data_IF_473948449255
#
_entry.id   IF_473948449255
#
_cell.length_a   1.000
_cell.length_b   1.000
_cell.length_c   1.000
_cell.angle_alpha   90.00
_cell.angle_beta   90.00
_cell.angle_gamma   90.00
#
_symmetry.space_group_name_H-M   'P 1'
#
loop_
_entity.id
_entity.type
_entity.pdbx_description
1 polymer ?
#
# COMPACT_ATOMS: atom_id res chain seq x y z
N UNK A 1 18.60 2.46 -2.30
CA UNK A 1 18.83 1.20 -3.03
C UNK A 1 17.98 0.33 -1.99
N UNK A 2 17.61 -0.91 -2.07
CA UNK A 2 17.17 -2.29 -1.71
C UNK A 2 17.53 -3.50 -1.81
N UNK A 3 18.32 -4.48 -1.18
CA UNK A 3 19.07 -5.32 -1.44
C UNK A 3 18.06 -6.99 -0.90
N UNK A 4 16.71 -6.67 -0.74
CA UNK A 4 15.96 -7.25 0.21
C UNK A 4 14.44 -6.89 -0.23
N UNK A 5 13.57 -7.98 -0.58
CA UNK A 5 11.98 -7.51 -0.61
C UNK A 5 11.49 -8.14 0.93
N UNK A 6 10.84 -7.13 1.59
CA UNK A 6 9.98 -8.17 2.69
C UNK A 6 8.56 -7.48 2.48
N UNK A 7 7.81 -8.87 2.59
CA UNK A 7 6.42 -8.78 2.81
C UNK A 7 5.60 -9.37 3.86
N UNK A 8 4.97 -8.18 4.42
CA UNK A 8 3.98 -8.63 5.52
C UNK A 8 2.86 -8.89 4.97
N UNK A 9 2.07 -10.41 5.47
CA UNK A 9 1.47 -11.11 5.61
C UNK A 9 0.18 -11.34 6.49
N UNK A 10 -0.25 -10.22 6.41
CA UNK A 10 -1.64 -9.99 7.53
C UNK A 10 -2.75 -11.20 7.20
N UNK A 11 -2.97 -11.65 6.26
CA UNK A 11 -4.25 -12.69 5.98
C UNK A 11 -3.74 -13.98 5.25
N UNK A 12 -2.50 -14.71 5.59
CA UNK A 12 -2.39 -15.97 6.10
C UNK A 12 -3.14 -16.95 6.20
N UNK A 13 -3.32 -17.59 5.64
CA UNK A 13 -4.51 -19.15 6.43
C UNK A 13 -3.28 -20.17 6.44
N UNK A 14 -3.45 -20.83 7.40
CA UNK A 14 -3.03 -21.88 7.92
C UNK A 14 -2.43 -23.14 6.41
N UNK A 15 -3.16 -23.16 5.48
CA UNK A 15 -2.77 -23.91 4.03
C UNK A 15 -1.74 -22.98 3.50
N UNK A 16 -1.16 -22.12 3.71
CA UNK A 16 -0.23 -21.02 3.04
C UNK A 16 0.78 -21.09 4.04
N UNK A 17 0.94 -21.49 5.37
CA UNK A 17 1.49 -21.51 6.22
C UNK A 17 2.41 -22.65 5.84
N UNK A 18 1.53 -24.09 6.05
CA UNK A 18 1.84 -25.44 6.01
C UNK A 18 2.71 -25.67 4.79
N UNK A 19 1.85 -25.22 3.70
CA UNK A 19 2.97 -25.44 2.34
C UNK A 19 4.04 -24.89 1.45
N UNK A 20 4.25 -23.74 2.52
CA UNK A 20 4.90 -22.65 2.24
C UNK A 20 6.30 -22.94 1.47
N UNK A 21 6.69 -24.21 2.11
CA UNK A 21 8.75 -24.61 1.51
C UNK A 21 8.71 -25.26 0.45
N UNK A 22 7.32 -25.57 0.23
CA UNK A 22 7.11 -26.19 -1.37
C UNK A 22 6.63 -24.85 -2.21
N UNK A 23 5.96 -24.02 -1.76
CA UNK A 23 5.76 -23.23 -3.19
C UNK A 23 6.74 -21.75 -2.97
N UNK A 24 7.33 -21.89 -1.81
CA UNK A 24 8.33 -20.32 -2.10
C UNK A 24 8.83 -20.59 -3.70
N UNK A 25 9.18 -19.33 -4.44
CA UNK A 25 9.73 -19.27 -5.33
C UNK A 25 10.89 -19.43 -5.52
N UNK A 26 11.54 -18.42 -4.55
CA UNK A 26 13.12 -18.28 -4.37
C UNK A 26 13.58 -18.56 -3.00
N UNK A 27 14.74 -18.60 -2.62
CA UNK A 27 15.58 -18.50 -1.09
C UNK A 27 14.69 -17.74 -0.31
N UNK A 28 14.42 -17.73 0.82
CA UNK A 28 13.53 -16.94 1.93
C UNK A 28 13.38 -16.96 3.22
N UNK A 29 13.18 -16.25 3.78
CA UNK A 29 12.99 -16.26 5.43
C UNK A 29 11.91 -16.14 5.47
N UNK A 30 10.80 -16.90 6.16
CA UNK A 30 9.17 -16.65 6.65
C UNK A 30 9.07 -17.07 8.35
N UNK A 31 8.90 -15.76 9.01
CA UNK A 31 8.54 -16.18 10.61
C UNK A 31 7.64 -15.32 10.84
N UNK A 32 6.55 -15.51 11.91
CA UNK A 32 5.30 -15.05 12.60
C UNK A 32 5.86 -13.80 13.06
N UNK A 33 5.15 -12.59 12.76
CA UNK A 33 4.91 -11.45 13.74
C UNK A 33 4.68 -11.61 14.88
N UNK A 34 4.97 -10.31 16.19
CA UNK A 34 4.31 -10.14 17.24
C UNK A 34 2.59 -10.46 17.43
N UNK A 35 1.69 -9.74 16.43
CA UNK A 35 0.71 -9.95 16.46
C UNK A 35 0.02 -11.63 15.75
N UNK A 36 0.90 -12.51 15.43
CA UNK A 36 0.05 -13.24 14.63
C UNK A 36 -0.31 -14.55 15.75
N UNK A 37 -1.46 -14.86 15.95
CA UNK A 37 -1.89 -15.90 16.35
C UNK A 37 -2.78 -17.07 15.51
N UNK A 38 -2.37 -18.70 16.67
CA UNK A 38 -3.39 -19.85 15.68
C UNK A 38 -4.09 -19.47 14.67
N UNK A 39 -5.30 -18.66 15.21
CA UNK A 39 -6.35 -18.71 14.18
C UNK A 39 -6.07 -17.86 13.09
N UNK A 40 -5.45 -16.54 13.03
CA UNK A 40 -4.92 -15.45 12.75
C UNK A 40 -3.88 -15.62 12.36
N UNK A 41 -2.90 -16.25 11.69
CA UNK A 41 -1.38 -16.37 11.55
C UNK A 41 -1.04 -14.79 10.75
N UNK A 42 -0.07 -14.11 11.49
CA UNK A 42 0.49 -12.98 10.56
C UNK A 42 1.68 -13.45 10.42
N UNK A 43 2.56 -12.76 9.09
CA UNK A 43 3.83 -13.74 8.75
C UNK A 43 5.14 -12.47 8.33
N UNK A 44 5.81 -12.32 8.41
CA UNK A 44 6.87 -11.54 7.48
C UNK A 44 7.29 -12.92 6.29
N UNK A 45 7.98 -12.07 5.25
CA UNK A 45 8.63 -13.26 4.25
C UNK A 45 9.84 -11.95 3.89
N UNK A 46 11.09 -12.47 3.76
CA UNK A 46 11.97 -11.83 3.23
C UNK A 46 12.85 -12.70 2.48
N UNK A 47 12.88 -11.93 1.44
CA UNK A 47 13.35 -12.21 0.05
C UNK A 47 14.98 -12.15 -0.45
N UNK A 48 16.18 -12.06 0.13
CA UNK A 48 17.53 -11.44 -0.75
C UNK A 48 17.61 -11.59 -2.33
N UNK A 49 17.66 -10.11 -2.44
CA UNK A 49 18.16 -9.83 -4.12
C UNK A 49 19.10 -10.38 -4.42
N UNK A 50 19.72 -10.82 -5.53
CA UNK A 50 21.15 -10.42 -6.65
C UNK A 50 21.57 -9.17 -6.41
N UNK A 51 21.30 -8.26 -6.63
CA UNK A 51 21.50 -7.24 -6.58
C UNK A 51 20.19 -6.06 -5.83
N UNK A 52 20.80 -5.19 -5.85
CA UNK A 52 20.51 -3.32 -4.96
C UNK A 52 19.45 -3.09 -5.95
N UNK A 53 18.32 -2.78 -5.87
CA UNK A 53 17.19 -2.03 -7.00
C UNK A 53 16.87 -0.82 -6.15
N UNK A 54 16.21 -0.17 -7.30
CA UNK A 54 15.81 1.49 -7.03
C UNK A 54 14.64 1.47 -6.39
N UNK A 55 14.15 2.26 -6.25
CA UNK A 55 12.51 3.04 -5.06
C UNK A 55 11.84 2.20 -6.38
N UNK A 56 11.42 2.37 -7.65
CA UNK A 56 10.74 2.11 -9.05
C UNK A 56 10.64 0.69 -8.72
N UNK A 57 12.07 0.43 -9.07
CA UNK A 57 12.22 -1.21 -9.21
C UNK A 57 12.07 -1.96 -7.56
N UNK A 58 11.94 -1.23 -7.10
CA UNK A 58 11.53 -1.83 -5.36
C UNK A 58 10.46 -2.69 -5.61
N UNK A 59 9.37 -1.28 -5.76
CA UNK A 59 7.96 -1.39 -6.09
C UNK A 59 7.03 -2.03 -7.15
N UNK A 60 7.91 -2.22 -8.15
CA UNK A 60 7.15 -3.76 -9.18
C UNK A 60 7.82 -4.96 -8.72
N UNK A 61 9.21 -5.25 -8.37
CA UNK A 61 9.73 -6.59 -7.86
C UNK A 61 8.85 -7.16 -6.79
N UNK A 62 8.92 -6.28 -5.71
CA UNK A 62 7.68 -6.47 -4.52
C UNK A 62 6.60 -7.00 -4.91
N UNK A 63 5.45 -6.17 -5.81
CA UNK A 63 4.25 -6.36 -6.45
C UNK A 63 4.31 -7.44 -7.01
N UNK A 64 4.76 -7.83 -7.98
CA UNK A 64 5.04 -8.99 -9.20
C UNK A 64 5.10 -10.37 -8.07
N UNK A 65 6.24 -10.50 -6.97
CA UNK A 65 6.46 -11.36 -6.06
C UNK A 65 5.65 -11.63 -5.28
N UNK A 66 4.57 -10.63 -4.83
CA UNK A 66 3.37 -10.48 -3.90
C UNK A 66 2.18 -11.77 -4.96
N UNK A 67 2.17 -10.76 -5.64
CA UNK A 67 1.15 -11.57 -7.32
C UNK A 67 1.39 -13.07 -7.31
N UNK A 68 2.95 -13.62 -7.59
CA UNK A 68 2.86 -15.05 -7.40
C UNK A 68 2.78 -15.74 -6.33
N UNK A 69 2.56 -15.05 -5.34
CA UNK A 69 2.47 -15.81 -3.75
C UNK A 69 0.21 -15.78 -3.66
N UNK A 70 0.24 -14.60 -3.99
CA UNK A 70 -1.27 -14.31 -3.72
C UNK A 70 -1.64 -13.22 -3.85
N UNK A 71 -1.68 -12.02 -3.85
CA UNK A 71 -1.36 -10.52 -3.59
C UNK A 71 -2.52 -10.13 -2.60
N UNK A 72 -3.35 -10.66 -2.45
CA UNK A 72 -4.05 -10.27 -1.28
C UNK A 72 -3.64 -10.89 0.28
N UNK A 73 -2.56 -11.76 0.54
CA UNK A 73 -2.46 -12.14 1.00
C UNK A 73 -1.69 -11.00 2.01
N UNK A 74 -1.24 -9.99 1.71
CA UNK A 74 -0.02 -8.93 2.09
C UNK A 74 -0.62 -7.86 2.04
N UNK A 75 0.14 -7.20 2.90
CA UNK A 75 -0.15 -5.82 3.52
C UNK A 75 0.84 -4.77 2.25
N UNK A 76 -0.07 -3.76 1.52
CA UNK A 76 -0.16 -3.35 0.50
C UNK A 76 1.66 -1.87 1.08
N UNK A 77 1.63 -1.97 2.26
CA UNK A 77 2.84 -0.98 2.96
C UNK A 77 3.44 -1.60 2.19
N UNK A 78 4.00 -2.82 2.30
CA UNK A 78 4.87 -3.54 1.92
C UNK A 78 5.70 -3.16 0.76
N UNK A 79 4.96 -2.68 0.24
CA UNK A 79 5.46 -2.27 -2.03
C UNK A 79 6.54 -0.86 -1.47
N UNK A 80 6.08 -0.19 -0.37
CA UNK A 80 6.86 0.94 0.09
C UNK A 80 8.20 0.90 0.38
N UNK A 81 9.29 1.65 -0.82
CA UNK A 81 10.43 1.43 -0.47
C UNK A 81 11.23 1.82 1.10
N UNK A 82 10.33 2.69 1.61
CA UNK A 82 10.76 3.50 2.81
C UNK A 82 10.36 2.95 4.13
N UNK A 83 9.20 1.75 3.76
CA UNK A 83 8.35 1.01 4.72
C UNK A 83 9.98 0.43 5.93
N UNK A 84 9.40 0.85 7.04
CA UNK A 84 10.24 0.04 8.11
C UNK A 84 10.00 -1.36 8.59
N UNK A 85 10.23 -2.27 8.64
CA UNK A 85 10.20 -3.42 9.50
C UNK A 85 10.97 -3.83 10.67
N UNK A 86 10.21 -4.25 11.49
CA UNK A 86 10.47 -4.08 13.02
C UNK A 86 11.07 -5.71 13.03
N UNK A 87 11.93 -6.17 14.07
CA UNK A 87 12.79 -7.24 14.29
C UNK A 87 11.57 -8.22 14.74
N UNK A 88 12.04 -9.85 14.44
CA UNK A 88 10.99 -10.99 15.11
C UNK A 88 11.06 -10.66 16.42
N UNK A 89 10.03 -10.88 16.82
CA UNK A 89 9.14 -10.96 18.19
C UNK A 89 8.09 -11.20 18.64
N UNK A 90 8.11 -12.57 19.48
CA UNK A 90 6.53 -12.93 19.69
C UNK A 90 6.23 -12.79 21.46
N UNK A 91 5.28 -12.56 21.58
CA UNK A 91 4.42 -12.61 22.82
C UNK A 91 5.08 -13.97 23.73
N UNK A 92 5.38 -13.66 25.03
CA UNK A 92 5.59 -15.08 25.82
C UNK A 92 3.87 -16.41 25.74
N UNK A 93 3.26 -16.02 25.25
CA UNK A 93 1.85 -16.92 24.88
C UNK A 93 1.58 -17.04 23.62
N UNK A 94 2.56 -16.54 22.95
CA UNK A 94 2.22 -16.25 21.62
C UNK A 94 3.11 -17.61 20.61
N UNK A 95 2.88 -18.36 19.25
CA UNK A 95 3.02 -19.10 18.41
C UNK A 95 4.07 -18.41 17.88
N UNK A 96 5.60 -19.00 17.47
CA UNK A 96 6.55 -18.74 16.75
C UNK A 96 6.45 -19.60 15.52
N UNK A 97 6.65 -19.84 14.57
CA UNK A 97 7.25 -20.13 13.48
C UNK A 97 8.25 -19.73 12.72
N UNK A 98 9.07 -20.23 12.57
CA UNK A 98 10.12 -19.98 11.22
C UNK A 98 10.16 -20.30 10.03
N UNK A 99 10.89 -20.54 9.05
CA UNK A 99 10.99 -20.91 7.99
C UNK A 99 12.18 -20.37 7.23
N UNK A 100 13.17 -21.65 6.74
CA UNK A 100 14.25 -21.03 5.64
C UNK A 100 13.87 -22.19 4.97
N UNK A 101 14.55 -21.53 3.52
CA UNK A 101 13.87 -22.09 2.25
C UNK A 101 15.13 -21.65 1.64
N UNK A 102 16.00 -22.39 1.42
CA UNK A 102 17.08 -22.48 0.45
C UNK A 102 17.09 -22.88 -0.98
N UNK A 103 17.02 -21.88 -1.72
CA UNK A 103 16.86 -22.19 -3.19
C UNK A 103 18.06 -20.98 -3.96
N UNK A 104 17.66 -20.91 -5.34
CA UNK A 104 17.82 -19.26 -6.00
C UNK A 104 17.93 -17.81 -5.68
N UNK A 105 18.41 -17.01 -5.61
CA UNK A 105 17.84 -15.29 -5.00
C UNK A 105 16.93 -15.00 -5.94
N UNK A 106 15.88 -14.10 -5.42
CA UNK A 106 15.52 -13.41 -6.33
C UNK A 106 16.13 -12.84 -7.61
N UNK A 107 16.25 -12.80 -8.87
CA UNK A 107 16.86 -11.60 -9.69
C UNK A 107 16.09 -10.97 -9.85
N UNK A 108 16.09 -9.54 -9.65
CA UNK A 108 15.18 -8.40 -9.82
C UNK A 108 15.29 -8.30 -11.63
N UNK A 109 16.07 -8.61 -12.40
CA UNK A 109 16.13 -8.46 -13.83
C UNK A 109 15.22 -9.63 -14.67
N UNK A 110 15.17 -10.63 -13.76
CA UNK A 110 14.42 -11.79 -14.67
C UNK A 110 12.95 -11.28 -14.35
N UNK A 111 12.42 -10.96 -13.09
CA UNK A 111 10.99 -10.32 -12.82
C UNK A 111 10.58 -8.90 -13.70
N UNK A 112 11.78 -8.44 -13.93
CA UNK A 112 11.37 -6.63 -14.65
C UNK A 112 11.87 -7.12 -16.28
N UNK A 113 12.57 -8.34 -16.72
CA UNK A 113 12.40 -8.40 -18.04
C UNK A 113 10.97 -9.29 -18.08
N UNK A 114 10.29 -10.13 -17.35
CA UNK A 114 9.16 -11.00 -17.79
C UNK A 114 7.94 -9.57 -17.87
N UNK A 115 7.87 -8.32 -16.91
CA UNK A 115 6.86 -7.42 -17.61
C UNK A 115 7.53 -6.01 -17.98
N UNK A 116 7.58 -6.31 -18.71
CA UNK A 116 8.27 -4.92 -19.75
C UNK A 116 7.33 -3.68 -19.37
N UNK A 117 6.57 -3.46 -19.17
CA UNK A 117 5.29 -2.72 -18.43
C UNK A 117 5.53 -2.04 -16.97
N UNK A 118 6.49 -2.28 -16.31
CA UNK A 118 6.67 -2.24 -15.21
C UNK A 118 7.01 -1.09 -14.82
N UNK A 119 7.34 -0.30 -15.81
CA UNK A 119 7.38 1.12 -15.35
C UNK A 119 5.91 1.86 -15.66
N UNK A 120 5.08 1.53 -16.06
CA UNK A 120 3.77 2.54 -15.47
C UNK A 120 3.05 1.67 -14.50
N UNK A 121 3.15 2.36 -13.32
CA UNK A 121 2.76 2.30 -12.30
C UNK A 121 0.86 1.63 -12.17
N UNK A 122 0.19 2.17 -13.20
CA UNK A 122 -0.92 1.85 -13.44
C UNK A 122 -1.27 -0.05 -13.58
N UNK A 123 -0.23 -0.62 -14.41
CA UNK A 123 0.13 -1.98 -14.71
C UNK A 123 0.48 -2.73 -13.69
N UNK A 124 0.71 -2.23 -12.70
CA UNK A 124 1.33 -3.08 -11.61
C UNK A 124 -0.07 -3.78 -10.88
N UNK A 125 0.54 -5.41 -10.82
CA UNK A 125 -0.63 -5.75 -9.98
C UNK A 125 -1.29 -5.30 -8.31
N UNK A 126 -2.44 -5.50 -8.21
CA UNK A 126 -3.16 -4.86 -7.27
C UNK A 126 -3.89 -5.92 -6.87
N UNK A 127 -4.09 -5.31 -5.11
CA UNK A 127 -4.55 -6.11 -4.50
C UNK A 127 -6.15 -6.24 -4.92
N UNK A 128 -7.11 -7.00 -4.31
CA UNK A 128 -8.85 -6.46 -4.24
C UNK A 128 -9.21 -5.41 -3.59
N UNK A 129 -8.62 -5.62 -2.73
CA UNK A 129 -8.76 -4.25 -1.49
C UNK A 129 -8.32 -2.72 -2.50
N UNK A 130 -7.09 -2.77 -2.90
CA UNK A 130 -6.60 -1.76 -3.39
C UNK A 130 -8.02 -1.20 -4.61
N UNK A 131 -8.14 -2.28 -5.53
CA UNK A 131 -9.28 -2.08 -6.62
C UNK A 131 -10.28 -1.69 -5.93
N UNK A 132 -11.07 -2.11 -5.13
CA UNK A 132 -12.11 -1.97 -4.56
C UNK A 132 -12.28 -0.23 -3.88
N UNK A 133 -11.09 0.28 -3.75
CA UNK A 133 -10.35 1.63 -2.22
C UNK A 133 -10.25 2.44 -3.89
N UNK A 134 -10.07 1.74 -4.77
CA UNK A 134 -9.70 2.92 -6.18
C UNK A 134 -10.78 3.24 -6.89
N UNK A 135 -11.69 2.00 -7.03
CA UNK A 135 -13.37 2.18 -7.41
C UNK A 135 -14.35 3.56 -6.77
N UNK A 136 -14.12 3.18 -5.19
CA UNK A 136 -15.31 3.97 -4.43
C UNK A 136 -14.11 5.55 -4.57
N UNK A 137 -13.31 5.71 -4.91
CA UNK A 137 -12.68 6.91 -4.79
C UNK A 137 -12.68 7.15 -6.16
N UNK A 138 -13.02 6.50 -7.27
CA UNK A 138 -13.16 7.09 -8.43
C UNK A 138 -14.80 7.41 -8.53
N UNK A 139 -15.47 6.94 -8.01
CA UNK A 139 -16.60 6.63 -7.92
C UNK A 139 -17.28 8.13 -6.97
N UNK A 140 -16.73 8.69 -6.23
CA UNK A 140 -16.73 9.79 -4.89
C UNK A 140 -16.15 10.81 -5.89
N UNK A 141 -15.14 10.96 -6.58
CA UNK A 141 -14.54 11.65 -7.68
C UNK A 141 -15.23 12.58 -8.57
N UNK A 142 -16.49 10.89 -9.24
CA UNK A 142 -17.41 11.58 -10.08
C UNK A 142 -18.32 12.39 -9.86
N UNK A 143 -18.80 13.03 -9.09
CA UNK A 143 -19.83 13.84 -8.45
C UNK A 143 -19.02 14.55 -7.53
N UNK A 144 -17.92 15.30 -8.30
CA UNK A 144 -17.65 16.69 -7.10
C UNK A 144 -18.50 17.48 -6.40
N UNK A 145 -20.07 17.41 -7.68
CA UNK A 145 -20.87 18.63 -7.00
C UNK A 145 -22.26 18.28 -6.50
N UNK A 146 -22.14 16.94 -5.71
CA UNK A 146 -23.10 16.13 -5.42
C UNK A 146 -23.37 16.86 -3.84
N UNK A 147 -24.68 16.92 -4.17
CA UNK A 147 -26.04 18.10 -3.27
C UNK A 147 -25.32 18.47 -2.33
N UNK A 148 -24.05 18.64 -1.54
CA UNK A 148 -23.45 19.41 -0.66
C UNK A 148 -22.33 19.55 -0.76
N UNK A 149 -21.65 18.98 -1.78
CA UNK A 149 -20.27 19.38 -2.41
C UNK A 149 -18.82 19.13 -1.32
N UNK A 150 -19.14 17.98 -0.33
CA UNK A 150 -17.99 17.27 0.26
C UNK A 150 -17.79 16.04 0.01
N UNK A 151 -16.15 16.15 0.01
CA UNK A 151 -15.97 14.60 -0.25
C UNK A 151 -15.34 13.84 1.09
N UNK A 152 -15.71 13.00 1.80
CA UNK A 152 -15.21 12.34 2.41
C UNK A 152 -14.01 11.52 2.01
N UNK A 153 -12.86 11.92 2.71
CA UNK A 153 -11.65 11.00 2.60
C UNK A 153 -10.85 10.88 3.69
N UNK A 154 -9.98 9.41 4.21
CA UNK A 154 -9.43 9.15 5.23
C UNK A 154 -10.58 9.83 6.87
N UNK A 155 -11.84 9.43 6.48
CA UNK A 155 -12.46 10.26 7.97
C UNK A 155 -12.30 11.76 8.36
N UNK A 156 -12.43 12.32 6.67
CA UNK A 156 -11.65 14.08 6.95
C UNK A 156 -13.02 14.41 5.99
N UNK A 157 -13.57 15.25 5.87
CA UNK A 157 -14.31 16.07 5.01
C UNK A 157 -13.96 17.12 4.30
N UNK A 158 -14.03 16.87 2.79
CA UNK A 158 -13.28 18.18 2.01
C UNK A 158 -13.99 18.58 1.26
N UNK A 159 -13.99 20.03 1.28
CA UNK A 159 -14.91 20.91 0.66
C UNK A 159 -14.33 21.60 -1.13
N UNK A 160 -14.90 21.93 -2.70
CA UNK A 160 -14.26 22.16 -2.94
C UNK A 160 -13.66 23.57 -2.20
N UNK A 161 -12.12 24.15 -3.03
CA UNK A 161 -11.77 25.23 -2.46
C UNK A 161 -12.59 26.37 -2.97
N UNK A 162 -13.23 26.95 -3.65
CA UNK A 162 -14.43 27.73 -4.29
C UNK A 162 -15.25 27.44 -3.26
N UNK A 163 -16.15 26.63 -2.54
CA UNK A 163 -17.11 26.40 -2.22
C UNK A 163 -16.56 27.19 -0.54
N UNK A 164 -14.97 26.34 -0.28
CA UNK A 164 -14.42 26.71 1.14
C UNK A 164 -14.25 28.76 1.24
N UNK A 165 -13.94 29.04 0.43
CA UNK A 165 -14.45 30.54 0.11
C UNK A 165 -15.54 30.92 0.05
N UNK A 166 -16.58 30.59 -0.97
CA UNK A 166 -17.83 31.17 -0.80
C UNK A 166 -18.26 31.65 1.06
N UNK A 167 -18.36 30.02 1.42
CA UNK A 167 -18.48 29.93 2.77
C UNK A 167 -17.92 30.79 3.56
N UNK A 168 -16.85 30.84 3.64
CA UNK A 168 -15.72 31.78 4.37
C UNK A 168 -16.52 33.21 3.94
N UNK A 169 -15.95 33.85 2.95
CA UNK A 169 -17.45 34.98 2.63
C UNK A 169 -18.50 34.81 2.92
N UNK A 170 -19.29 34.14 2.90
CA UNK A 170 -20.88 34.26 3.50
C UNK A 170 -20.87 34.24 5.12
N UNK A 171 -20.05 33.68 5.90
CA UNK A 171 -19.87 33.84 7.31
C UNK A 171 -19.14 34.98 7.94
N UNK A 172 -18.01 34.92 7.31
CA UNK A 172 -16.89 36.38 7.77
C UNK A 172 -17.07 37.55 7.42
N UNK A 173 -17.89 37.42 6.27
CA UNK A 173 -17.26 38.76 5.34
C UNK A 173 -18.52 39.04 4.34
N UNK A 174 -19.61 40.07 4.86
CA UNK A 174 -20.43 41.00 4.56
C UNK A 174 -19.68 42.05 3.50
N UNK A 175 -19.61 41.97 2.54
CA UNK A 175 -19.40 43.00 1.21
C UNK A 175 -20.80 43.71 0.98
N UNK A 176 -19.58 45.19 1.30
CA UNK A 176 -21.40 46.06 1.22
C UNK A 176 -21.24 46.56 -0.42
N UNK A 177 -20.10 45.80 -1.28
CA UNK A 177 -20.19 46.18 -3.14
C UNK A 177 -19.47 45.01 -3.48
N UNK A 178 -19.75 45.06 -4.91
CA UNK A 178 -19.27 43.43 -5.66
C UNK A 178 -17.14 43.81 -5.88
N UNK A 179 -16.94 45.01 -5.41
CA UNK A 179 -15.70 45.57 -5.91
C UNK A 179 -14.74 45.50 -4.66
N UNK A 180 -14.84 45.09 -3.55
CA UNK A 180 -14.54 45.02 -2.43
C UNK A 180 -14.02 43.22 -1.94
N UNK A 181 -15.00 42.68 -3.40
CA UNK A 181 -15.20 40.96 -3.14
C UNK A 181 -14.18 40.73 -3.84
N UNK A 182 -13.03 41.21 -4.60
CA UNK A 182 -11.90 40.98 -5.07
C UNK A 182 -10.73 41.70 -4.26
N UNK A 183 -10.57 42.18 -3.62
CA UNK A 183 -9.53 42.71 -2.95
C UNK A 183 -9.04 42.20 -2.20
N UNK A 184 -10.36 41.64 -1.39
CA UNK A 184 -9.95 40.75 0.07
C UNK A 184 -9.35 39.11 -0.59
N UNK A 185 -9.56 38.62 -1.92
CA UNK A 185 -8.62 37.53 -2.48
C UNK A 185 -7.77 37.67 -2.78
N UNK A 186 -7.66 38.70 -3.50
CA UNK A 186 -5.61 39.21 -3.81
C UNK A 186 -5.04 39.53 -2.37
N UNK A 187 -5.23 40.03 -1.36
CA UNK A 187 -4.81 40.24 -0.09
C UNK A 187 -4.17 39.00 0.50
N UNK A 188 -4.45 38.10 0.86
CA UNK A 188 -4.15 37.29 1.19
C UNK A 188 -3.31 36.10 0.79
#
# INVERSE_FOLDING_TARGET
>A
LRSMVALDGDRIDKAFLENYEMNAPYTSILYTTHSSTEDHPRVRLVYPLTRDVTPEEFVAVSRYLADMLGIDYFDECSYQPNQLMYWPSTPSNGVYVFKNVEKEWLDPDEILSAHPEWTDPTRLPTSSRESRANTIRTAEVKDPLAKDGTVGLFNRTYFPINRAIEKFLSDVYEPTDNENRYHYIQSS
#
